data_IF_130847708408
#
_entry.id   IF_130847708408
#
_cell.length_a   1.000
_cell.length_b   1.000
_cell.length_c   1.000
_cell.angle_alpha   90.00
_cell.angle_beta   90.00
_cell.angle_gamma   90.00
#
_symmetry.space_group_name_H-M   'P 1'
#
loop_
_entity.id
_entity.type
_entity.pdbx_description
1 polymer ?
#
# COMPACT_ATOMS: atom_id res chain seq x y z
N UNK A 1 -13.45 -5.40 17.65
CA UNK A 1 -12.41 -4.73 16.34
C UNK A 1 -13.76 -5.63 15.31
N UNK A 2 -13.94 -4.51 14.63
CA UNK A 2 -14.74 -5.14 13.08
C UNK A 2 -14.11 -5.60 12.18
N UNK A 3 -14.36 -6.10 10.85
CA UNK A 3 -13.81 -6.63 9.79
C UNK A 3 -13.05 -5.47 9.29
N UNK A 4 -13.56 -4.08 9.19
CA UNK A 4 -13.27 -3.20 8.57
C UNK A 4 -11.33 -2.69 9.11
N UNK A 5 -11.60 -2.71 10.87
CA UNK A 5 -10.67 -2.45 11.29
C UNK A 5 -9.51 -3.31 11.26
N UNK A 6 -9.64 -4.52 11.01
CA UNK A 6 -8.34 -5.69 10.67
C UNK A 6 -8.03 -5.82 9.23
N UNK A 7 -8.95 -5.38 8.48
CA UNK A 7 -8.45 -4.83 7.01
C UNK A 7 -7.85 -3.62 6.82
N UNK A 8 -7.70 -2.25 7.75
CA UNK A 8 -7.48 -1.86 7.70
C UNK A 8 -5.76 -1.67 8.24
N UNK A 9 -6.17 -2.39 9.26
CA UNK A 9 -4.37 -2.29 10.18
C UNK A 9 -3.66 -3.61 8.72
N UNK A 10 -4.54 -4.80 8.18
CA UNK A 10 -3.35 -5.31 7.37
C UNK A 10 -3.30 -4.79 6.21
N UNK A 11 -3.47 -3.55 5.59
CA UNK A 11 -3.22 -2.68 4.33
C UNK A 11 -2.29 -1.83 4.75
N UNK A 12 -2.35 -1.08 6.32
CA UNK A 12 -1.77 -0.22 6.98
C UNK A 12 0.14 -0.82 6.84
N UNK A 13 -0.05 -2.54 7.74
CA UNK A 13 1.21 -2.98 7.90
C UNK A 13 1.66 -3.11 6.55
N UNK A 14 1.09 -3.87 5.71
CA UNK A 14 1.65 -4.28 4.14
C UNK A 14 2.30 -3.11 3.68
N UNK A 15 1.53 -1.63 3.62
CA UNK A 15 2.01 -0.37 3.29
C UNK A 15 3.29 -0.45 4.27
N UNK A 16 3.50 -0.31 5.20
CA UNK A 16 4.76 -0.03 6.26
C UNK A 16 6.14 -0.92 5.51
N UNK A 17 5.30 -2.21 5.48
CA UNK A 17 6.52 -3.44 4.86
C UNK A 17 6.89 -2.94 3.45
N UNK A 18 6.18 -2.63 2.27
CA UNK A 18 6.25 -2.39 1.09
C UNK A 18 7.32 -0.88 1.38
N UNK A 19 6.86 0.10 2.70
CA UNK A 19 7.72 1.56 2.64
C UNK A 19 9.08 0.94 2.23
N UNK A 20 8.98 0.22 3.84
CA UNK A 20 10.13 -0.49 4.43
C UNK A 20 11.64 -1.24 3.40
N UNK A 21 10.82 -2.06 2.46
CA UNK A 21 11.65 -3.12 1.68
C UNK A 21 11.58 -2.53 0.48
N UNK A 22 11.56 -1.59 0.29
CA UNK A 22 11.45 -0.63 -1.13
C UNK A 22 10.95 -0.72 -2.03
N UNK A 23 10.05 -2.10 -2.50
CA UNK A 23 9.29 -2.56 -2.99
C UNK A 23 7.84 -3.22 -2.81
N UNK A 24 7.21 -2.14 -3.91
CA UNK A 24 5.54 -2.66 -3.96
C UNK A 24 5.00 -3.32 -5.04
N UNK A 25 4.53 -4.17 -4.95
CA UNK A 25 3.57 -5.14 -6.12
C UNK A 25 2.58 -4.37 -6.44
N UNK A 26 2.60 -3.57 -7.28
CA UNK A 26 1.57 -2.50 -7.93
C UNK A 26 0.96 -3.76 -9.53
N UNK A 27 -0.05 -3.38 -9.66
CA UNK A 27 -0.65 -3.88 -10.96
C UNK A 27 -0.57 -2.86 -11.93
N UNK A 28 0.06 -3.54 -13.07
CA UNK A 28 0.49 -2.97 -13.95
C UNK A 28 0.15 -4.08 -15.31
N UNK A 29 -0.96 -3.14 -15.79
CA UNK A 29 -1.65 -3.72 -17.05
C UNK A 29 -2.14 -4.92 -16.95
N UNK A 30 -1.58 -6.62 -17.21
CA UNK A 30 -2.25 -7.50 -17.35
C UNK A 30 -1.71 -8.51 -15.90
N UNK A 31 -0.26 -8.00 -15.73
CA UNK A 31 0.33 -8.67 -14.55
C UNK A 31 0.88 -7.72 -13.36
N UNK A 32 0.74 -8.19 -12.12
CA UNK A 32 1.37 -7.71 -10.83
C UNK A 32 2.53 -7.02 -11.64
N UNK A 33 3.17 -6.13 -11.14
CA UNK A 33 4.87 -5.84 -11.50
C UNK A 33 5.06 -5.14 -10.27
N UNK A 34 6.38 -5.86 -9.75
CA UNK A 34 7.21 -5.11 -8.80
C UNK A 34 7.68 -4.06 -8.90
N UNK A 35 7.25 -3.16 -8.15
CA UNK A 35 8.12 -1.33 -8.47
C UNK A 35 8.94 -1.20 -6.98
N UNK A 36 10.11 -0.94 -7.70
CA UNK A 36 10.94 -1.06 -6.73
C UNK A 36 11.35 0.60 -6.57
N UNK A 37 11.84 1.20 -5.80
CA UNK A 37 12.00 2.49 -4.99
C UNK A 37 13.14 3.34 -6.18
N UNK A 38 14.41 2.00 -6.12
CA UNK A 38 15.13 2.21 -7.42
C UNK A 38 15.26 2.75 -8.97
N UNK A 39 13.91 1.86 -9.16
CA UNK A 39 13.63 2.36 -10.50
C UNK A 39 12.78 3.56 -10.85
N UNK A 40 11.52 3.41 -9.63
CA UNK A 40 10.60 4.61 -10.34
C UNK A 40 10.01 5.11 -8.50
N UNK A 41 10.79 5.62 -8.29
CA UNK A 41 10.76 6.52 -6.99
C UNK A 41 10.15 7.04 -6.60
N UNK A 42 9.21 7.90 -7.56
CA UNK A 42 7.91 8.82 -7.41
C UNK A 42 6.20 8.11 -7.36
N UNK A 43 6.69 7.18 -8.83
CA UNK A 43 5.58 6.07 -8.44
C UNK A 43 5.66 5.43 -7.29
N UNK A 44 6.66 4.77 -6.89
CA UNK A 44 6.62 3.77 -5.51
C UNK A 44 5.98 4.70 -4.37
N UNK A 45 6.40 6.00 -4.13
CA UNK A 45 6.10 6.60 -2.92
C UNK A 45 4.17 7.30 -3.23
N UNK A 46 4.02 7.33 -4.85
CA UNK A 46 2.11 7.89 -4.84
C UNK A 46 1.61 6.27 -4.63
N UNK A 47 2.08 5.30 -4.87
CA UNK A 47 1.25 4.19 -4.62
C UNK A 47 1.27 3.64 -2.93
N UNK A 48 2.20 3.95 -2.41
CA UNK A 48 2.25 3.98 -1.05
C UNK A 48 1.40 4.87 0.19
N UNK A 49 1.28 6.46 -0.27
CA UNK A 49 0.22 7.31 -0.22
C UNK A 49 -0.85 6.95 -0.36
N UNK A 50 -1.17 6.35 -1.58
CA UNK A 50 -2.44 5.89 -2.11
C UNK A 50 -3.12 4.82 -1.05
N UNK A 51 -2.41 3.52 -0.72
CA UNK A 51 -2.32 2.52 0.20
C UNK A 51 -2.71 3.00 1.75
N UNK A 52 -1.66 4.16 2.13
CA UNK A 52 -1.52 4.60 3.31
C UNK A 52 -3.48 5.66 3.65
N UNK A 53 -3.47 6.25 2.88
CA UNK A 53 -4.99 6.62 2.33
C UNK A 53 -6.00 5.82 2.31
N UNK A 54 -6.03 4.80 1.96
CA UNK A 54 -7.04 3.77 2.04
C UNK A 54 -7.11 3.05 3.86
N UNK A 55 -5.94 2.62 3.42
CA UNK A 55 -6.07 2.13 5.17
C UNK A 55 -6.29 3.11 6.16
N UNK A 56 -6.12 4.19 6.41
CA UNK A 56 -6.19 5.07 7.08
C UNK A 56 -8.01 5.37 7.08
N UNK A 57 -8.66 5.80 5.43
CA UNK A 57 -10.02 5.52 5.41
C UNK A 57 -11.33 4.31 5.81
N UNK A 58 -10.65 2.77 5.73
CA UNK A 58 -11.16 1.27 6.05
C UNK A 58 -10.76 1.95 7.94
N UNK A 59 -10.25 2.58 8.29
CA UNK A 59 -10.07 2.51 10.11
C UNK A 59 -11.05 3.68 10.64
N UNK A 60 -11.06 4.69 10.25
CA UNK A 60 -11.97 5.82 10.58
C UNK A 60 -13.07 5.97 9.68
N UNK A 61 -13.31 6.01 8.55
CA UNK A 61 -14.79 6.02 7.74
C UNK A 61 -16.06 5.18 8.05
N UNK A 62 -15.50 3.92 8.28
CA UNK A 62 -16.02 2.78 7.82
C UNK A 62 -16.17 1.95 9.40
#
# INVERSE_FOLDING_TARGET
MRLWDVLGLLVAAYTAYAAFNGRVYARHRAWGREIRRDEEPRYFWVVICCYALLATALVFLF
#
